data_IF_367139224538
#
_entry.id   IF_367139224538
#
_cell.length_a   1.000
_cell.length_b   1.000
_cell.length_c   1.000
_cell.angle_alpha   90.00
_cell.angle_beta   90.00
_cell.angle_gamma   90.00
#
_symmetry.space_group_name_H-M   'P 1'
#
loop_
_entity.id
_entity.type
_entity.pdbx_description
1 polymer ?
#
# COMPACT_ATOMS: atom_id res chain seq x y z
N UNK A 1 65.55 13.23 -23.75
CA UNK A 1 64.01 13.75 -23.83
C UNK A 1 63.04 12.75 -24.61
N UNK A 2 63.42 12.05 -25.49
CA UNK A 2 61.72 10.87 -25.80
C UNK A 2 61.55 10.17 -24.50
N UNK A 3 62.22 9.76 -23.70
CA UNK A 3 61.90 9.19 -22.10
C UNK A 3 61.45 9.59 -21.33
N UNK A 4 61.87 10.93 -21.06
CA UNK A 4 61.04 11.79 -20.12
C UNK A 4 59.40 12.19 -20.70
N UNK A 5 59.47 12.28 -21.80
CA UNK A 5 58.02 13.19 -22.51
C UNK A 5 57.04 11.72 -22.42
N UNK A 6 57.75 10.40 -22.24
CA UNK A 6 56.86 9.08 -22.35
C UNK A 6 56.24 8.91 -20.67
N UNK A 7 57.30 9.18 -19.54
CA UNK A 7 57.17 8.98 -18.30
C UNK A 7 55.79 10.01 -17.83
N UNK A 8 55.98 11.62 -18.61
CA UNK A 8 54.81 12.92 -18.07
C UNK A 8 53.43 12.22 -18.95
N UNK A 9 53.45 11.51 -20.02
CA UNK A 9 52.24 11.14 -20.25
C UNK A 9 51.59 10.11 -19.63
N UNK A 10 52.40 9.06 -19.18
CA UNK A 10 52.17 7.76 -18.58
C UNK A 10 51.17 8.74 -16.86
N UNK A 11 51.82 9.48 -16.47
CA UNK A 11 51.38 10.18 -14.99
C UNK A 11 50.43 10.85 -15.46
N UNK A 12 50.25 11.69 -16.35
CA UNK A 12 48.74 12.13 -16.84
C UNK A 12 47.49 11.23 -16.68
N UNK A 13 47.65 9.75 -17.61
CA UNK A 13 46.88 9.09 -18.27
C UNK A 13 45.96 8.56 -16.04
N UNK A 14 46.69 8.91 -15.04
CA UNK A 14 46.72 7.77 -13.54
C UNK A 14 45.53 9.25 -13.00
N UNK A 15 45.87 10.33 -13.19
CA UNK A 15 44.73 11.29 -12.80
C UNK A 15 43.04 11.10 -13.06
N UNK A 16 43.27 10.77 -14.67
CA UNK A 16 41.58 10.56 -14.85
C UNK A 16 40.68 9.61 -14.87
N UNK A 17 40.93 8.54 -13.27
CA UNK A 17 39.99 7.63 -13.10
C UNK A 17 39.09 7.57 -11.72
N UNK A 18 39.61 8.88 -10.71
CA UNK A 18 38.61 8.83 -9.55
C UNK A 18 37.79 9.96 -9.65
N UNK A 19 36.56 9.09 -9.99
CA UNK A 19 35.28 10.02 -10.28
C UNK A 19 34.76 9.41 -8.96
N UNK A 20 34.42 9.91 -7.74
CA UNK A 20 33.69 9.81 -6.57
C UNK A 20 32.34 9.71 -7.16
N UNK A 21 32.14 8.33 -6.80
CA UNK A 21 30.59 7.65 -7.07
C UNK A 21 29.84 8.58 -6.43
N UNK A 22 29.20 9.85 -6.13
CA UNK A 22 28.04 10.07 -5.50
C UNK A 22 27.50 9.30 -5.22
N UNK A 23 27.43 8.78 -4.13
CA UNK A 23 25.96 7.84 -3.34
C UNK A 23 25.12 8.77 -3.84
N UNK A 24 24.13 8.18 -4.41
CA UNK A 24 22.50 8.84 -3.98
C UNK A 24 22.57 8.21 -3.31
N UNK A 25 22.21 9.32 -1.80
CA UNK A 25 21.59 8.90 -0.46
C UNK A 25 20.08 9.04 -1.55
N UNK A 26 19.34 8.12 -2.18
CA UNK A 26 18.10 7.53 -1.90
C UNK A 26 17.17 8.23 -0.83
N UNK A 27 16.68 8.80 -0.60
CA UNK A 27 15.68 8.85 0.77
C UNK A 27 15.16 7.66 0.69
N UNK A 28 15.76 7.30 1.39
CA UNK A 28 15.37 5.55 1.76
C UNK A 28 13.26 5.55 1.97
N UNK A 29 12.62 6.47 1.04
CA UNK A 29 10.87 6.90 1.90
C UNK A 29 10.72 5.11 1.96
N UNK A 30 10.77 4.80 3.10
CA UNK A 30 10.29 3.16 3.54
C UNK A 30 9.08 2.66 2.82
N UNK A 31 8.51 2.17 1.98
CA UNK A 31 7.45 2.18 1.26
C UNK A 31 6.67 1.89 2.66
N UNK A 32 5.23 2.58 2.31
CA UNK A 32 4.37 2.49 3.40
C UNK A 32 2.78 2.14 2.72
N UNK A 33 2.18 1.24 3.26
CA UNK A 33 0.57 0.51 2.86
C UNK A 33 -0.57 1.37 3.58
N UNK A 34 -1.60 2.29 2.88
CA UNK A 34 -2.58 2.82 3.33
C UNK A 34 -3.52 1.84 3.13
N UNK A 35 -4.43 1.31 4.06
CA UNK A 35 -5.52 0.80 3.95
C UNK A 35 -6.38 1.34 4.68
N UNK A 36 -8.23 0.96 3.53
CA UNK A 36 -8.95 1.63 4.26
C UNK A 36 -9.91 0.38 4.82
N UNK A 37 -10.00 0.28 6.14
CA UNK A 37 -10.98 -1.03 6.90
C UNK A 37 -12.33 -0.41 7.06
N UNK A 38 -13.38 -0.83 6.64
CA UNK A 38 -14.85 -0.49 6.80
C UNK A 38 -15.56 -1.75 7.62
N UNK A 39 -15.72 -1.04 8.46
CA UNK A 39 -16.92 -1.89 9.83
C UNK A 39 -17.96 -1.49 10.11
N UNK A 40 -19.06 -2.63 11.03
CA UNK A 40 -20.48 -2.42 11.34
C UNK A 40 -20.28 -2.01 12.56
N UNK A 41 -21.11 -1.41 13.59
CA UNK A 41 -21.05 -1.82 15.08
C UNK A 41 -22.06 -3.24 15.53
N UNK A 42 -21.64 -3.82 16.56
CA UNK A 42 -22.22 -5.52 16.45
C UNK A 42 -22.44 -5.90 15.40
N UNK A 43 -21.33 -6.27 14.59
CA UNK A 43 -21.00 -7.05 13.75
C UNK A 43 -19.55 -8.00 14.33
N UNK A 44 -19.95 -9.27 14.40
CA UNK A 44 -18.48 -9.95 15.12
C UNK A 44 -18.05 -10.57 14.11
N UNK A 45 -17.95 -10.77 13.09
CA UNK A 45 -16.63 -11.00 12.07
C UNK A 45 -15.75 -9.70 12.05
N UNK A 46 -16.84 -8.54 12.19
CA UNK A 46 -15.43 -6.92 12.22
C UNK A 46 -14.86 -7.34 13.47
N UNK A 47 -15.26 -7.93 14.64
CA UNK A 47 -14.44 -7.63 15.90
C UNK A 47 -13.59 -8.53 15.72
N UNK A 48 -13.76 -9.71 14.98
CA UNK A 48 -12.76 -10.70 15.20
C UNK A 48 -11.53 -9.89 13.85
N UNK A 49 -11.72 -9.39 13.38
CA UNK A 49 -10.54 -8.88 12.64
C UNK A 49 -10.45 -7.70 13.02
N UNK A 50 -10.54 -6.61 13.87
CA UNK A 50 -10.34 -5.61 14.63
C UNK A 50 -9.18 -5.98 15.62
N UNK A 51 -10.09 -7.01 16.55
CA UNK A 51 -9.19 -7.05 17.67
C UNK A 51 -8.07 -8.87 17.28
N UNK A 52 -8.04 -9.51 16.07
CA UNK A 52 -7.25 -10.42 15.88
C UNK A 52 -5.98 -10.13 14.82
N UNK A 53 -6.62 -9.85 13.86
CA UNK A 53 -6.00 -10.11 12.24
C UNK A 53 -5.05 -8.43 12.11
N UNK A 54 -6.21 -7.09 12.46
CA UNK A 54 -5.37 -5.84 12.38
C UNK A 54 -4.03 -5.46 13.39
N UNK A 55 -4.14 -6.23 14.28
CA UNK A 55 -2.85 -6.20 15.45
C UNK A 55 -1.86 -7.27 14.85
N UNK A 56 -2.12 -8.29 14.65
CA UNK A 56 -1.03 -9.12 14.11
C UNK A 56 -0.51 -8.17 12.76
N UNK A 57 -1.54 -7.93 12.04
CA UNK A 57 -0.45 -7.01 10.78
C UNK A 57 0.30 -5.94 11.22
N UNK A 58 0.06 -5.39 12.02
CA UNK A 58 0.24 -3.86 12.82
C UNK A 58 1.75 -4.43 13.70
N UNK A 59 1.68 -5.40 14.31
CA UNK A 59 2.81 -6.42 15.17
C UNK A 59 4.45 -6.51 13.73
N UNK A 60 3.56 -7.16 12.50
CA UNK A 60 4.67 -7.88 11.54
C UNK A 60 4.71 -6.47 10.88
N UNK A 61 3.79 -5.55 10.31
CA UNK A 61 4.63 -4.47 9.37
C UNK A 61 5.18 -3.13 10.12
N UNK A 62 4.54 -2.72 11.45
CA UNK A 62 5.15 -1.80 12.03
C UNK A 62 4.16 -0.64 11.47
N UNK A 63 5.02 0.55 10.96
CA UNK A 63 5.29 2.05 10.46
C UNK A 63 4.97 1.74 9.02
N UNK A 64 4.96 0.81 8.70
CA UNK A 64 4.94 0.42 6.71
C UNK A 64 3.69 0.19 6.91
N UNK A 65 2.30 -0.05 7.55
CA UNK A 65 1.20 -0.46 7.66
C UNK A 65 0.27 0.85 8.39
N UNK A 66 -0.35 1.29 7.62
CA UNK A 66 -1.43 2.38 8.17
C UNK A 66 -3.21 2.08 7.94
N UNK A 67 -3.84 1.83 8.62
CA UNK A 67 -4.91 1.53 8.73
C UNK A 67 -5.66 2.52 9.26
N UNK A 68 -6.73 2.98 8.02
CA UNK A 68 -8.03 3.68 8.86
C UNK A 68 -9.05 3.46 8.84
N UNK A 69 -9.92 3.10 9.24
CA UNK A 69 -11.01 2.41 9.90
C UNK A 69 -12.03 3.76 9.68
N UNK A 70 -13.17 2.58 8.78
CA UNK A 70 -14.40 3.57 8.36
C UNK A 70 -15.45 3.07 8.77
N UNK A 71 -16.45 3.25 9.60
CA UNK A 71 -17.63 2.85 10.71
C UNK A 71 -18.84 3.24 9.49
N UNK A 72 -19.82 1.86 9.22
CA UNK A 72 -20.81 2.06 8.39
C UNK A 72 -22.04 1.62 8.79
N UNK A 73 -22.91 2.72 9.64
CA UNK A 73 -23.62 3.17 10.23
C UNK A 73 -25.15 2.79 9.78
N UNK A 74 -25.11 3.82 8.62
CA UNK A 74 -26.32 4.58 7.90
C UNK A 74 -26.62 3.90 7.07
N UNK A 75 -28.19 4.35 6.21
CA UNK A 75 -28.11 4.13 4.86
C UNK A 75 -27.07 4.83 3.59
N UNK A 76 -27.16 5.98 4.40
CA UNK A 76 -26.05 7.02 3.14
C UNK A 76 -24.77 6.52 3.26
N UNK A 77 -24.16 5.93 4.39
CA UNK A 77 -22.76 5.00 4.25
C UNK A 77 -22.75 3.88 3.48
N UNK A 78 -23.83 3.28 3.62
CA UNK A 78 -23.96 1.73 3.13
C UNK A 78 -24.20 2.08 1.70
N UNK A 79 -25.08 2.78 1.46
CA UNK A 79 -24.99 3.29 0.03
C UNK A 79 -23.45 3.79 -0.52
N UNK A 80 -22.91 4.20 -0.07
CA UNK A 80 -21.23 4.47 -0.42
C UNK A 80 -20.50 3.73 -0.17
N UNK A 81 -20.59 2.39 0.52
CA UNK A 81 -19.65 1.50 0.52
C UNK A 81 -20.40 0.28 -0.96
N UNK A 82 -21.41 0.62 -1.57
CA UNK A 82 -22.09 -0.37 -2.09
C UNK A 82 -21.51 0.51 -4.20
N UNK A 83 -21.08 1.85 -3.65
CA UNK A 83 -20.77 2.36 -4.78
C UNK A 83 -19.00 2.42 -5.07
N UNK A 84 -18.29 2.82 -3.97
CA UNK A 84 -16.84 1.91 -3.57
C UNK A 84 -17.15 0.73 -4.21
N UNK A 85 -17.39 -0.20 -4.00
CA UNK A 85 -17.20 -1.65 -4.11
C UNK A 85 -18.00 -1.72 -5.89
N UNK A 86 -18.47 -1.22 -6.31
CA UNK A 86 -18.67 -1.50 -7.88
C UNK A 86 -17.95 -0.79 -8.32
N UNK A 87 -17.33 0.49 -8.24
CA UNK A 87 -16.00 0.53 -8.47
C UNK A 87 -14.93 0.02 -8.75
N UNK A 88 -14.73 -1.00 -7.80
CA UNK A 88 -13.64 -1.98 -7.59
C UNK A 88 -14.17 -3.55 -8.42
N UNK A 89 -15.23 -3.37 -8.98
CA UNK A 89 -15.92 -4.33 -9.82
C UNK A 89 -16.37 -5.56 -8.47
N UNK A 90 -16.79 -5.24 -7.48
CA UNK A 90 -17.74 -6.16 -6.96
C UNK A 90 -19.24 -5.95 -7.17
N UNK A 91 -19.78 -6.90 -7.27
CA UNK A 91 -21.49 -6.92 -6.80
C UNK A 91 -21.90 -6.22 -5.72
N UNK A 92 -23.35 -5.80 -5.29
CA UNK A 92 -24.25 -5.91 -4.34
C UNK A 92 -24.15 -7.29 -3.30
N UNK A 93 -24.06 -7.96 -3.64
CA UNK A 93 -23.81 -9.49 -3.23
C UNK A 93 -22.91 -10.01 -2.76
N UNK A 94 -21.46 -9.17 -3.31
CA UNK A 94 -20.14 -9.44 -2.98
C UNK A 94 -19.40 -8.35 -1.59
N UNK A 95 -20.59 -7.17 -1.74
CA UNK A 95 -20.02 -5.99 -1.01
C UNK A 95 -20.86 -6.72 0.56
N UNK A 96 -19.65 -6.01 1.43
CA UNK A 96 -20.10 -6.37 2.86
C UNK A 96 -18.99 -6.10 3.88
N UNK A 97 -19.30 -6.38 4.99
CA UNK A 97 -18.53 -5.84 5.77
C UNK A 97 -18.14 -6.94 6.81
N UNK A 98 -16.52 -7.60 7.38
CA UNK A 98 -15.63 -6.57 7.46
C UNK A 98 -15.03 -6.24 6.21
N UNK A 99 -14.77 -5.12 5.19
CA UNK A 99 -13.86 -4.77 4.15
C UNK A 99 -12.80 -4.21 4.23
N UNK A 100 -11.49 -4.94 3.49
CA UNK A 100 -10.45 -4.10 3.57
C UNK A 100 -9.72 -3.62 1.83
N UNK A 101 -9.41 -2.57 2.18
CA UNK A 101 -8.98 -1.98 0.59
C UNK A 101 -7.59 -1.21 0.62
N UNK A 102 -6.48 -1.79 -0.30
CA UNK A 102 -5.23 -1.50 -0.86
C UNK A 102 -5.16 -1.18 -1.99
N UNK A 103 -4.71 -0.04 -2.27
CA UNK A 103 -4.93 0.23 -3.60
C UNK A 103 -6.36 0.20 -4.57
N UNK A 104 -6.47 -0.69 -5.35
CA UNK A 104 -7.44 -1.48 -6.20
C UNK A 104 -7.35 -2.50 -5.94
N UNK A 105 -6.63 -2.89 -4.91
CA UNK A 105 -7.62 -4.64 -4.08
C UNK A 105 -8.19 -4.57 -3.09
N UNK A 106 -9.36 -5.36 -3.17
CA UNK A 106 -10.19 -5.32 -2.01
C UNK A 106 -10.45 -6.79 -1.73
N UNK A 107 -10.67 -6.90 -0.32
CA UNK A 107 -10.88 -8.26 0.51
C UNK A 107 -11.97 -7.76 1.32
N UNK A 108 -12.99 -8.97 1.45
CA UNK A 108 -14.35 -8.77 2.12
C UNK A 108 -14.22 -10.10 3.07
N UNK A 109 -14.65 -10.17 3.95
CA UNK A 109 -14.83 -11.04 5.06
C UNK A 109 -13.75 -11.44 5.84
N UNK A 110 -14.56 -12.26 7.17
CA UNK A 110 -13.28 -12.67 8.11
C UNK A 110 -12.45 -14.09 7.86
N UNK A 111 -13.17 -14.52 6.41
CA UNK A 111 -12.02 -15.66 5.57
C UNK A 111 -10.75 -15.24 4.47
N UNK A 112 -11.46 -14.42 4.20
CA UNK A 112 -10.40 -13.55 2.83
C UNK A 112 -9.36 -13.25 3.24
N UNK A 113 -9.93 -12.05 4.33
CA UNK A 113 -9.15 -10.66 5.07
C UNK A 113 -7.70 -11.53 5.78
N UNK A 114 -7.94 -12.37 6.59
CA UNK A 114 -6.47 -12.61 7.09
C UNK A 114 -5.72 -14.00 6.74
N UNK A 115 -6.32 -14.34 5.44
CA UNK A 115 -6.06 -15.23 4.51
C UNK A 115 -5.10 -14.50 3.70
N UNK A 116 -5.38 -13.39 2.93
CA UNK A 116 -4.72 -13.16 1.80
C UNK A 116 -4.19 -11.60 2.43
N UNK A 117 -4.62 -11.05 3.28
CA UNK A 117 -4.54 -9.38 3.79
C UNK A 117 -2.38 -9.67 4.02
N UNK A 118 -1.80 -10.48 4.42
CA UNK A 118 -0.29 -10.62 4.57
C UNK A 118 0.26 -10.43 3.35
N UNK A 119 -0.03 -11.36 2.49
CA UNK A 119 0.18 -10.91 1.20
C UNK A 119 0.17 -10.33 -0.03
N UNK A 120 -1.23 -9.50 0.44
CA UNK A 120 -1.20 -8.31 -0.54
C UNK A 120 -0.37 -6.79 -0.02
N UNK A 121 -0.38 -6.68 1.53
CA UNK A 121 0.60 -5.76 2.19
C UNK A 121 2.25 -5.90 1.82
N UNK A 122 2.55 -7.53 1.70
CA UNK A 122 4.10 -7.70 1.03
C UNK A 122 3.67 -7.40 -0.40
N UNK A 123 3.39 -7.71 -1.16
CA UNK A 123 3.28 -7.39 -2.58
C UNK A 123 3.36 -5.68 -2.65
N UNK A 124 2.57 -5.14 -2.21
CA UNK A 124 1.89 -3.38 -1.78
C UNK A 124 3.33 -3.08 -1.62
N UNK A 125 4.33 -3.30 -0.35
CA UNK A 125 5.29 -2.89 -0.59
C UNK A 125 6.94 -3.04 -1.33
N UNK A 126 6.95 -4.27 -1.89
CA UNK A 126 7.27 -4.47 -2.85
C UNK A 126 7.58 -3.63 -4.48
N UNK A 127 6.26 -3.53 -4.19
CA UNK A 127 5.98 -2.89 -5.56
C UNK A 127 6.25 -0.51 -4.70
N UNK A 128 6.53 -0.46 -3.80
CA UNK A 128 6.70 0.84 -3.40
C UNK A 128 5.79 1.40 -2.41
N UNK A 129 4.96 0.39 -2.04
CA UNK A 129 4.15 0.90 -0.97
C UNK A 129 2.49 1.08 -1.43
N UNK A 130 1.38 1.66 -1.06
CA UNK A 130 0.61 1.73 -1.30
C UNK A 130 -0.17 2.92 -1.01
N UNK A 131 -0.71 4.31 -1.68
CA UNK A 131 -1.59 5.35 -1.45
C UNK A 131 -2.62 5.49 -0.91
N UNK A 132 -3.44 5.90 -0.12
CA UNK A 132 -4.65 5.74 0.61
C UNK A 132 -5.58 5.74 -0.36
N UNK A 133 -6.39 4.87 -0.23
CA UNK A 133 -7.93 4.93 -1.16
C UNK A 133 -8.25 6.18 -1.74
N UNK A 134 -8.66 6.86 -2.41
CA UNK A 134 -9.61 8.16 -2.93
C UNK A 134 -10.83 7.30 -2.78
N UNK A 135 -11.42 7.47 -1.35
CA UNK A 135 -12.69 6.96 -1.31
C UNK A 135 -13.97 7.53 -1.91
N UNK A 136 -13.76 9.26 -2.11
CA UNK A 136 -14.50 10.22 -3.24
C UNK A 136 -15.00 9.88 -4.45
N UNK A 137 -13.72 9.55 -4.74
CA UNK A 137 -13.12 9.69 -5.91
C UNK A 137 -14.32 7.71 -7.15
N UNK A 138 -13.59 7.14 -5.97
CA UNK A 138 -14.43 5.77 -5.94
C UNK A 138 -15.60 5.49 -6.15
N UNK A 139 -16.64 5.92 -4.95
CA UNK A 139 -17.72 6.72 -4.44
C UNK A 139 -18.44 7.04 -5.91
N UNK A 140 -18.04 8.04 -6.74
CA UNK A 140 -18.63 8.67 -7.96
C UNK A 140 -18.72 8.17 -9.02
N UNK A 141 -17.34 6.98 -8.89
CA UNK A 141 -17.24 6.15 -10.22
C UNK A 141 -18.45 5.17 -10.33
N UNK A 142 -18.18 4.93 -8.76
CA UNK A 142 -19.89 3.45 -8.86
C UNK A 142 -20.87 3.82 -9.20
N UNK A 143 -21.33 4.87 -8.94
CA UNK A 143 -22.65 5.98 -8.79
C UNK A 143 -23.45 6.05 -9.99
N UNK A 144 -22.20 5.73 -11.40
CA UNK A 144 -22.55 5.57 -12.62
C UNK A 144 -22.61 4.11 -13.36
N UNK A 145 -22.36 3.26 -12.37
CA UNK A 145 -21.76 1.40 -12.92
C UNK A 145 -23.52 0.65 -12.93
#
# INVERSE_FOLDING_TARGET
MRRILLVLILSLLCLAGFQPALAQQGTDVSAVVNAAFFWMEGCPYCEEVMQTVLPEMQAQFGDQLVVQSFEVGTTDEVNRLYQISASLGLSKEETGVPMIIIGDQVLVGSEQIPTRLPGLIEAALQDGGAEAPDLDRLATAGAGA
#
